data_IF_250440397174
#
_entry.id   IF_250440397174
#
_cell.length_a   1.000
_cell.length_b   1.000
_cell.length_c   1.000
_cell.angle_alpha   90.00
_cell.angle_beta   90.00
_cell.angle_gamma   90.00
#
_symmetry.space_group_name_H-M   'P 1'
#
loop_
_entity.id
_entity.type
_entity.pdbx_description
1 polymer ?
#
# COMPACT_ATOMS: atom_id res chain seq x y z
N UNK A 1 -12.89 -10.46 2.02
CA UNK A 1 -14.11 -9.07 1.30
C UNK A 1 -13.62 -9.02 -0.15
N UNK A 2 -14.21 -8.25 -0.56
CA UNK A 2 -13.96 -7.83 -2.17
C UNK A 2 -13.52 -6.10 -1.93
N UNK A 3 -12.58 -5.78 -2.62
CA UNK A 3 -11.98 -4.60 -2.90
C UNK A 3 -11.56 -4.45 -4.10
N UNK A 4 -11.62 -3.21 -4.91
CA UNK A 4 -11.42 -2.71 -5.96
C UNK A 4 -9.81 -1.95 -6.39
N UNK A 5 -9.59 -1.06 -4.72
CA UNK A 5 -8.53 -0.51 -4.73
C UNK A 5 -8.28 -1.37 -3.04
N UNK A 6 -6.71 -0.95 -3.60
CA UNK A 6 -6.04 -0.74 -2.19
C UNK A 6 -4.80 0.32 -2.01
N UNK A 7 -5.09 0.86 -0.74
CA UNK A 7 -3.84 1.47 -0.21
C UNK A 7 -3.03 1.26 0.88
N UNK A 8 -1.77 1.40 0.44
CA UNK A 8 -0.76 1.11 1.71
C UNK A 8 0.26 2.46 2.34
N UNK A 9 -0.19 2.72 3.19
CA UNK A 9 -0.03 3.77 4.20
C UNK A 9 1.75 3.68 4.63
N UNK A 10 2.67 4.57 4.62
CA UNK A 10 3.84 4.71 4.99
C UNK A 10 3.82 5.68 6.23
N UNK A 11 4.99 6.40 6.30
CA UNK A 11 5.16 7.29 7.04
C UNK A 11 4.44 8.08 7.10
N UNK A 12 3.96 8.87 6.57
CA UNK A 12 2.75 9.95 6.43
C UNK A 12 1.87 9.70 7.18
N UNK A 13 1.33 8.43 6.66
CA UNK A 13 -0.18 8.05 7.05
C UNK A 13 0.03 7.29 8.34
N UNK A 14 1.19 7.62 8.99
CA UNK A 14 1.38 6.12 10.13
C UNK A 14 0.52 6.84 11.70
N UNK A 15 0.71 8.17 11.71
CA UNK A 15 0.10 8.96 12.90
C UNK A 15 -1.18 9.21 12.51
N UNK A 16 -1.73 9.21 11.78
CA UNK A 16 -3.13 9.16 11.01
C UNK A 16 -3.99 8.60 11.37
N UNK A 17 -4.97 8.68 11.59
CA UNK A 17 -6.43 7.59 11.42
C UNK A 17 -6.97 7.62 10.81
N UNK A 18 -6.34 7.28 9.24
CA UNK A 18 -6.79 7.11 8.21
C UNK A 18 -8.06 5.97 7.77
N UNK A 19 -8.65 5.93 6.76
CA UNK A 19 -9.25 7.38 6.41
C UNK A 19 -9.95 8.44 7.27
N UNK A 20 -10.67 8.07 8.70
CA UNK A 20 -11.38 8.61 9.35
C UNK A 20 -10.49 10.44 10.12
N UNK A 21 -9.22 10.52 9.53
CA UNK A 21 -8.77 11.78 9.54
C UNK A 21 -8.67 12.27 9.01
N UNK A 22 -9.10 11.87 7.58
CA UNK A 22 -9.32 12.83 6.40
C UNK A 22 -10.74 13.30 6.88
N UNK A 23 -11.24 14.33 6.33
CA UNK A 23 -11.93 14.99 6.33
C UNK A 23 -12.93 14.73 5.11
N UNK A 24 -13.87 13.98 5.57
CA UNK A 24 -13.83 13.58 4.10
C UNK A 24 -15.49 13.27 4.29
N UNK A 25 -16.36 13.88 4.34
CA UNK A 25 -17.88 13.43 4.57
C UNK A 25 -17.69 11.83 4.11
N UNK A 26 -17.73 11.05 2.35
CA UNK A 26 -18.04 10.38 1.81
C UNK A 26 -17.60 8.89 2.22
N UNK A 27 -16.86 8.88 3.55
CA UNK A 27 -16.00 7.89 3.99
C UNK A 27 -16.84 7.45 4.68
N UNK A 28 -17.05 5.62 4.35
CA UNK A 28 -17.56 4.63 5.17
C UNK A 28 -17.12 3.52 5.96
N UNK A 29 -16.93 3.57 7.11
CA UNK A 29 -15.89 2.40 7.57
C UNK A 29 -16.94 0.74 7.34
N UNK A 30 -16.67 -0.26 6.63
CA UNK A 30 -17.24 -1.23 6.56
C UNK A 30 -16.54 -2.29 7.30
N UNK A 31 -15.70 -2.66 7.50
CA UNK A 31 -15.00 -3.06 8.69
C UNK A 31 -13.47 -2.64 9.06
N UNK A 32 -13.40 -2.68 10.55
CA UNK A 32 -12.34 -2.11 10.67
C UNK A 32 -11.40 -3.55 11.41
N UNK A 33 -9.89 -4.10 11.73
CA UNK A 33 -8.80 -4.49 12.12
C UNK A 33 -8.97 -5.97 11.97
N UNK A 34 -9.20 -5.95 10.76
CA UNK A 34 -9.33 -7.41 9.76
C UNK A 34 -8.20 -8.06 9.73
N UNK A 35 -7.58 -9.00 10.65
CA UNK A 35 -6.53 -9.79 10.09
C UNK A 35 -6.57 -11.01 9.26
N UNK A 36 -5.78 -11.35 8.20
CA UNK A 36 -6.18 -12.65 7.39
C UNK A 36 -5.19 -13.41 7.90
N UNK A 37 -5.56 -14.67 7.58
CA UNK A 37 -4.53 -15.66 7.71
C UNK A 37 -3.89 -15.89 6.28
N UNK A 38 -2.91 -16.36 5.80
CA UNK A 38 -2.42 -16.46 4.44
C UNK A 38 -0.94 -17.59 4.20
N UNK A 39 -1.25 -17.91 3.26
CA UNK A 39 0.20 -19.47 3.11
C UNK A 39 1.48 -18.56 3.83
N UNK A 40 1.89 -17.35 3.72
CA UNK A 40 2.84 -16.92 4.39
C UNK A 40 3.01 -16.44 6.55
N UNK A 41 1.59 -16.66 6.64
CA UNK A 41 1.31 -16.57 7.79
C UNK A 41 0.19 -15.24 8.13
N UNK A 42 -0.04 -14.59 9.32
CA UNK A 42 -1.15 -13.36 9.49
C UNK A 42 -0.65 -12.28 9.34
N UNK A 43 -1.89 -11.49 8.36
CA UNK A 43 -1.53 -10.09 7.98
C UNK A 43 -1.06 -9.25 9.06
N UNK A 44 -0.55 -8.14 9.05
CA UNK A 44 -0.37 -6.75 9.48
C UNK A 44 -2.80 -6.58 9.71
N UNK A 45 -3.25 -6.07 10.77
CA UNK A 45 -4.64 -5.31 10.65
C UNK A 45 -4.96 -4.83 9.17
N UNK A 46 -5.84 -4.74 8.49
CA UNK A 46 -5.98 -3.94 7.72
C UNK A 46 -7.62 -3.51 7.58
N UNK A 47 -8.09 -2.52 7.06
CA UNK A 47 -9.40 -2.16 7.03
C UNK A 47 -9.85 -1.72 5.67
N UNK A 48 -11.36 -1.98 5.78
CA UNK A 48 -12.15 -1.75 4.52
C UNK A 48 -12.89 -0.34 4.85
N UNK A 49 -12.81 0.54 4.00
CA UNK A 49 -13.71 1.16 3.51
C UNK A 49 -14.39 1.61 2.15
N UNK A 50 -15.49 2.10 2.55
CA UNK A 50 -15.99 2.68 0.86
C UNK A 50 -15.92 3.81 0.83
N UNK A 51 -15.70 4.92 -0.24
CA UNK A 51 -15.45 6.08 -0.43
C UNK A 51 -16.12 6.43 -1.92
N UNK A 52 -17.02 7.38 -2.15
CA UNK A 52 -17.64 7.58 -3.63
C UNK A 52 -18.00 5.92 -4.52
N UNK A 53 -19.32 4.97 -3.20
CA UNK A 53 -19.72 4.16 -4.06
C UNK A 53 -17.61 2.92 -4.23
N UNK A 54 -16.90 3.30 -4.49
CA UNK A 54 -15.45 2.40 -4.09
C UNK A 54 -15.12 1.42 -2.84
N UNK A 55 -15.04 0.24 -3.11
CA UNK A 55 -14.50 -0.31 -1.64
C UNK A 55 -12.80 -0.27 -1.86
N UNK A 56 -12.44 0.16 -0.76
CA UNK A 56 -11.22 0.38 -0.53
C UNK A 56 -10.25 -0.59 0.25
N UNK A 57 -9.28 -1.36 0.36
CA UNK A 57 -8.81 -1.81 1.94
C UNK A 57 -7.39 -1.13 2.09
N UNK A 58 -7.29 -0.46 2.95
CA UNK A 58 -5.82 0.06 3.70
C UNK A 58 -5.36 -0.76 4.76
N UNK A 59 -4.05 -0.44 4.98
CA UNK A 59 -3.28 -1.09 5.98
C UNK A 59 -2.07 0.11 6.20
N UNK A 60 -1.44 -0.26 7.18
CA UNK A 60 -0.49 0.84 7.16
C UNK A 60 0.97 -0.21 7.67
N UNK A 61 1.70 -0.09 6.71
CA UNK A 61 3.11 -1.05 6.32
C UNK A 61 4.44 -0.92 6.65
N UNK A 62 4.35 0.45 7.73
CA UNK A 62 5.55 0.82 8.26
C UNK A 62 5.87 0.09 9.37
N UNK A 63 7.42 -0.12 9.71
CA UNK A 63 7.86 -0.96 11.24
C UNK A 63 7.45 -2.27 10.89
N UNK A 64 8.83 -3.03 12.37
CA UNK A 64 8.43 -4.21 12.07
C UNK A 64 7.26 -4.90 13.05
N UNK A 65 7.02 -6.26 12.93
CA UNK A 65 6.60 -7.15 13.15
C UNK A 65 7.22 -7.78 14.09
N UNK A 66 7.01 -8.03 15.44
CA UNK A 66 8.31 -9.23 15.40
C UNK A 66 8.02 -10.37 15.48
N UNK A 67 8.60 -11.31 14.55
CA UNK A 67 8.51 -12.61 14.22
C UNK A 67 8.50 -12.74 12.64
N UNK A 68 8.15 -11.66 12.09
CA UNK A 68 7.82 -11.42 10.73
C UNK A 68 8.97 -10.10 9.94
N UNK A 69 9.39 -11.13 8.73
CA UNK A 69 10.79 -10.58 7.90
C UNK A 69 9.83 -9.58 7.16
N UNK A 70 10.69 -9.11 6.44
CA UNK A 70 9.40 -8.15 5.23
C UNK A 70 9.28 -8.72 4.51
N UNK A 71 9.75 -9.80 3.74
CA UNK A 71 9.75 -10.31 2.36
C UNK A 71 7.83 -11.27 2.66
N UNK A 72 8.09 -11.72 3.76
CA UNK A 72 6.72 -12.24 4.49
C UNK A 72 5.62 -11.57 4.73
N UNK A 73 5.48 -10.38 5.20
CA UNK A 73 4.75 -9.01 5.54
C UNK A 73 4.37 -8.46 4.02
N UNK A 74 5.05 -8.13 3.39
CA UNK A 74 4.89 -8.37 1.93
C UNK A 74 3.84 -9.13 1.50
N UNK A 75 4.27 -10.23 1.16
CA UNK A 75 3.68 -11.19 0.74
C UNK A 75 2.60 -11.84 1.17
N UNK A 76 2.31 -12.04 2.58
CA UNK A 76 1.40 -11.93 3.09
C UNK A 76 -0.23 -10.47 2.90
N UNK A 77 0.70 -9.85 2.53
CA UNK A 77 -0.46 -8.53 2.31
C UNK A 77 -0.76 -7.90 0.79
N UNK A 78 0.17 -8.63 -0.39
CA UNK A 78 -0.36 -8.96 -1.84
C UNK A 78 -1.11 -10.55 -2.16
N UNK A 79 -0.93 -11.00 -1.09
CA UNK A 79 -2.16 -12.36 -1.35
C UNK A 79 -3.16 -11.69 -0.68
N UNK A 80 -3.49 -10.87 0.49
CA UNK A 80 -4.63 -10.79 0.62
C UNK A 80 -5.31 -10.21 -0.60
N UNK A 81 -4.64 -8.78 -0.90
CA UNK A 81 -5.02 -7.89 -1.95
C UNK A 81 -5.17 -9.09 -3.16
N UNK A 82 -4.69 -9.43 -3.45
CA UNK A 82 -5.28 -10.87 -4.79
C UNK A 82 -6.21 -11.35 -4.38
N UNK A 83 -6.85 -11.85 -3.47
CA UNK A 83 -7.75 -12.92 -3.08
C UNK A 83 -8.95 -11.61 -2.61
N UNK A 84 -8.80 -10.88 -2.65
CA UNK A 84 -9.65 -9.45 -2.19
C UNK A 84 -10.05 -9.14 -3.80
N UNK A 85 -9.47 -9.04 -4.79
CA UNK A 85 -9.59 -8.72 -6.21
C UNK A 85 -9.26 -7.47 -6.49
N UNK A 86 -8.44 -6.73 -5.64
CA UNK A 86 -7.50 -5.92 -5.69
C UNK A 86 -6.84 -5.87 -7.37
N UNK A 87 -7.49 -4.58 -7.79
CA UNK A 87 -7.31 -4.26 -9.17
C UNK A 87 -5.97 -2.96 -9.39
N UNK A 88 -6.24 -2.35 -8.03
CA UNK A 88 -4.95 -0.81 -8.43
C UNK A 88 -4.43 -0.72 -6.64
N UNK A 89 -3.34 -0.02 -6.70
CA UNK A 89 -2.63 -0.55 -5.61
C UNK A 89 -2.10 0.84 -5.05
N UNK A 90 -2.63 2.11 -4.39
CA UNK A 90 -1.72 3.20 -4.21
C UNK A 90 -0.25 3.04 -2.83
N UNK A 91 0.23 3.24 -3.18
CA UNK A 91 1.17 3.11 -1.72
C UNK A 91 2.04 4.70 -1.54
N UNK A 92 1.83 5.34 -0.16
CA UNK A 92 2.34 6.15 0.01
C UNK A 92 4.07 5.75 1.10
N UNK A 93 4.60 7.08 0.65
CA UNK A 93 6.44 6.54 1.47
C UNK A 93 6.86 8.35 1.81
N UNK A 94 7.33 8.37 2.28
CA UNK A 94 8.12 9.15 3.03
C UNK A 94 9.60 9.05 2.32
N UNK A 95 10.23 9.52 1.49
CA UNK A 95 11.58 9.79 0.96
C UNK A 95 12.60 10.93 1.24
N UNK A 96 13.85 10.98 1.45
CA UNK A 96 14.63 11.97 1.48
C UNK A 96 14.84 12.39 -0.24
N UNK A 97 14.98 13.73 -0.42
CA UNK A 97 15.41 14.02 -1.87
C UNK A 97 16.77 13.99 -1.82
N UNK A 98 17.54 13.54 -3.09
CA UNK A 98 18.69 14.32 -3.30
C UNK A 98 18.46 15.18 -4.38
N UNK A 99 17.39 15.86 -5.25
CA UNK A 99 16.85 16.40 -6.10
C UNK A 99 16.94 17.98 -5.27
N UNK A 100 17.72 18.83 -5.11
CA UNK A 100 17.92 20.75 -4.52
C UNK A 100 16.46 21.17 -4.82
N UNK A 101 16.02 21.21 -5.71
CA UNK A 101 14.90 21.84 -6.27
C UNK A 101 13.51 21.51 -5.47
N UNK A 102 13.26 20.22 -5.11
CA UNK A 102 12.60 19.58 -3.98
C UNK A 102 12.28 20.03 -2.82
N UNK A 103 11.29 20.48 -2.01
CA UNK A 103 11.23 20.79 -0.79
C UNK A 103 10.13 19.70 -0.12
N UNK A 104 10.51 19.99 1.44
CA UNK A 104 9.57 19.11 2.14
C UNK A 104 8.15 19.83 1.81
N UNK A 105 6.92 18.84 1.91
CA UNK A 105 5.94 19.08 1.53
C UNK A 105 5.89 19.03 -0.18
N UNK A 106 6.55 18.41 -1.16
CA UNK A 106 6.70 18.21 -2.31
C UNK A 106 6.12 16.31 -2.47
N UNK A 107 5.06 16.60 -3.67
CA UNK A 107 4.45 15.20 -3.62
C UNK A 107 5.24 15.09 -5.11
N UNK A 108 5.81 13.83 -5.05
CA UNK A 108 6.78 13.27 -6.52
C UNK A 108 5.58 11.71 -6.90
N UNK A 109 5.04 11.71 -8.12
CA UNK A 109 4.94 10.17 -8.50
C UNK A 109 5.98 9.88 -9.72
N UNK A 110 6.96 8.86 -9.10
CA UNK A 110 7.50 7.84 -9.88
C UNK A 110 7.11 7.41 -11.00
N UNK A 111 7.66 7.33 -11.75
CA UNK A 111 7.54 6.64 -13.37
C UNK A 111 8.46 5.27 -13.60
N UNK A 112 9.08 5.50 -12.57
CA UNK A 112 10.49 4.18 -12.72
C UNK A 112 11.37 4.16 -11.52
N UNK A 113 11.98 3.32 -11.50
CA UNK A 113 13.03 2.79 -10.37
C UNK A 113 13.76 1.98 -10.55
N UNK A 114 15.31 2.41 -9.80
CA UNK A 114 16.50 1.42 -9.92
C UNK A 114 16.58 0.73 -8.70
N UNK A 115 16.57 -0.57 -8.77
CA UNK A 115 16.70 -1.21 -7.22
C UNK A 115 17.96 -1.76 -6.93
N UNK A 116 18.76 -0.81 -6.33
CA UNK A 116 20.27 -1.22 -5.97
C UNK A 116 20.81 -1.94 -4.99
N UNK A 117 19.03 -2.42 -4.22
CA UNK A 117 19.51 -3.29 -2.73
C UNK A 117 19.78 -4.80 -3.31
N UNK A 118 21.01 -5.46 -2.59
CA UNK A 118 21.56 -6.89 -2.69
C UNK A 118 20.38 -7.77 -2.02
N UNK A 119 19.00 -7.56 -2.16
CA UNK A 119 18.34 -8.31 -1.79
C UNK A 119 17.60 -9.29 -2.35
N UNK A 120 17.97 -10.42 -2.40
CA UNK A 120 17.04 -11.45 -3.34
C UNK A 120 15.85 -12.17 -2.86
N UNK A 121 15.96 -11.46 -1.44
CA UNK A 121 14.19 -12.22 -0.72
C UNK A 121 12.63 -11.24 -1.82
N UNK A 122 13.23 -9.95 -2.31
CA UNK A 122 12.08 -9.19 -2.73
C UNK A 122 12.06 -9.32 -4.06
N UNK A 123 12.46 -9.88 -5.07
CA UNK A 123 12.60 -9.72 -6.67
C UNK A 123 11.61 -10.15 -7.30
N UNK A 124 10.56 -10.74 -6.70
CA UNK A 124 9.51 -11.40 -7.46
C UNK A 124 8.48 -10.75 -7.22
N UNK A 125 8.13 -9.85 -5.94
CA UNK A 125 7.44 -8.78 -6.27
C UNK A 125 7.54 -7.74 -6.48
N UNK A 126 8.67 -7.00 -7.17
CA UNK A 126 9.24 -6.13 -8.03
C UNK A 126 8.75 -6.17 -9.59
N UNK A 127 8.36 -7.55 -9.95
CA UNK A 127 8.16 -7.35 -11.23
C UNK A 127 6.74 -7.35 -11.19
N UNK A 128 5.88 -7.45 -10.46
CA UNK A 128 4.39 -7.29 -10.25
C UNK A 128 3.98 -6.11 -10.16
N UNK A 129 5.04 -4.86 -9.28
CA UNK A 129 4.31 -3.80 -8.85
C UNK A 129 4.83 -2.89 -10.35
N UNK A 130 5.76 -2.91 -11.00
CA UNK A 130 6.46 -2.38 -11.90
C UNK A 130 5.00 -2.37 -12.88
N UNK A 131 4.46 -3.59 -13.01
CA UNK A 131 3.53 -3.88 -13.76
C UNK A 131 2.14 -2.72 -13.21
N UNK A 132 1.95 -3.06 -12.23
CA UNK A 132 0.76 -1.80 -12.13
C UNK A 132 1.19 -0.42 -11.75
N UNK A 133 2.44 -0.02 -11.85
CA UNK A 133 3.10 1.31 -12.13
C UNK A 133 3.02 2.09 -13.68
N UNK A 134 3.34 0.84 -14.57
CA UNK A 134 2.67 1.06 -16.17
C UNK A 134 1.89 1.07 -16.58
N UNK A 135 0.61 0.25 -15.69
CA UNK A 135 -0.65 0.16 -15.89
C UNK A 135 -1.52 1.25 -15.51
N UNK A 136 -0.96 2.14 -14.28
CA UNK A 136 -1.50 3.63 -13.89
C UNK A 136 -0.67 4.57 -14.65
N UNK A 137 0.37 4.69 -15.79
CA UNK A 137 0.50 5.33 -16.35
C UNK A 137 0.06 5.47 -17.95
N UNK A 138 -0.58 4.22 -18.41
CA UNK A 138 -1.45 4.16 -19.55
C UNK A 138 -2.82 4.77 -19.19
N UNK A 139 -3.48 4.43 -17.80
CA UNK A 139 -4.85 4.51 -17.58
C UNK A 139 -4.73 6.94 -17.13
N UNK A 140 -3.82 7.37 -17.33
CA UNK A 140 -3.35 8.48 -16.90
C UNK A 140 -2.92 10.12 -18.16
N UNK A 141 -2.78 8.80 -19.17
CA UNK A 141 -2.72 9.50 -20.85
C UNK A 141 -3.81 9.58 -21.64
#
# INVERSE_FOLDING_TARGET
PQADFAIIGGSGTLSSNFPLGAKCDDVKIIQDRMVFDTPYGKTTELRLFEIAGTRVLTCKMHGWRSGVNRADASRQLFWTFREAGVKRIFSEGGVGTINKLLDTRDFLIPDDYLDMSVRKDVALMLIQTVAILKALRKSLC
#
